data_IF_204807604491
#
_entry.id   IF_204807604491
#
_cell.length_a   1.000
_cell.length_b   1.000
_cell.length_c   1.000
_cell.angle_alpha   90.00
_cell.angle_beta   90.00
_cell.angle_gamma   90.00
#
_symmetry.space_group_name_H-M   'P 1'
#
loop_
_entity.id
_entity.type
_entity.pdbx_description
1 polymer ?
#
# COMPACT_ATOMS: atom_id res chain seq x y z
N UNK A 1 -7.37 31.98 -9.15
CA UNK A 1 -7.14 32.13 -10.80
C UNK A 1 -5.39 32.21 -10.85
N UNK A 2 -5.04 31.48 -11.89
CA UNK A 2 -3.27 32.05 -11.91
C UNK A 2 -2.95 32.33 -13.22
N UNK A 3 -3.56 31.73 -14.48
CA UNK A 3 -3.31 32.59 -15.74
C UNK A 3 -5.03 33.28 -16.26
N UNK A 4 -4.75 34.05 -17.79
CA UNK A 4 -5.91 34.52 -18.10
C UNK A 4 -5.67 34.67 -19.70
N UNK A 5 -6.14 33.89 -20.63
CA UNK A 5 -5.79 33.42 -22.21
C UNK A 5 -6.95 34.79 -22.52
N UNK A 6 -6.33 35.27 -23.78
CA UNK A 6 -7.41 36.32 -24.64
C UNK A 6 -8.68 35.54 -24.71
N UNK A 7 -9.26 36.46 -24.22
CA UNK A 7 -11.06 36.10 -24.53
C UNK A 7 -11.23 36.52 -25.94
N UNK A 8 -10.71 37.32 -26.53
CA UNK A 8 -11.80 37.72 -27.76
C UNK A 8 -11.95 37.04 -28.87
N UNK A 9 -11.80 35.98 -29.15
CA UNK A 9 -12.34 34.83 -29.72
C UNK A 9 -13.50 33.87 -29.21
N UNK A 10 -13.02 33.53 -28.02
CA UNK A 10 -13.79 32.97 -27.30
C UNK A 10 -15.21 33.98 -26.82
N UNK A 11 -14.92 35.10 -26.54
CA UNK A 11 -16.47 36.06 -26.38
C UNK A 11 -17.12 36.25 -27.71
N UNK A 12 -16.34 36.37 -28.80
CA UNK A 12 -17.51 36.42 -30.22
C UNK A 12 -18.25 35.72 -30.15
N UNK A 13 -17.47 33.94 -30.31
CA UNK A 13 -18.19 32.94 -30.44
C UNK A 13 -19.15 32.85 -29.11
N UNK A 14 -19.35 33.27 -27.86
CA UNK A 14 -20.11 32.87 -27.22
C UNK A 14 -21.24 34.15 -27.99
N UNK A 15 -20.98 35.73 -28.20
CA UNK A 15 -21.94 36.59 -28.59
C UNK A 15 -22.55 35.92 -29.74
N UNK A 16 -22.10 35.34 -30.73
CA UNK A 16 -22.83 35.10 -31.59
C UNK A 16 -23.78 33.81 -31.04
N UNK A 17 -23.32 32.65 -30.74
CA UNK A 17 -24.32 31.91 -30.07
C UNK A 17 -25.19 32.16 -29.32
N UNK A 18 -25.66 33.55 -28.17
CA UNK A 18 -26.35 33.72 -28.01
C UNK A 18 -27.62 34.29 -28.40
N UNK A 19 -26.94 35.00 -29.78
CA UNK A 19 -27.72 35.83 -30.99
C UNK A 19 -28.15 34.16 -31.46
N UNK A 20 -27.77 33.47 -31.54
CA UNK A 20 -28.36 32.25 -32.27
C UNK A 20 -29.83 31.59 -31.82
N UNK A 21 -29.54 31.32 -30.29
CA UNK A 21 -30.56 30.85 -29.35
C UNK A 21 -31.55 31.91 -29.01
N UNK A 22 -31.65 32.81 -29.15
CA UNK A 22 -32.03 34.12 -29.55
C UNK A 22 -33.05 34.09 -30.71
N UNK A 23 -32.66 33.51 -32.26
CA UNK A 23 -33.28 33.70 -33.44
C UNK A 23 -34.23 32.12 -33.01
N UNK A 24 -33.43 30.81 -32.58
CA UNK A 24 -34.33 29.94 -31.99
C UNK A 24 -35.30 29.56 -31.25
N UNK A 25 -35.16 30.60 -30.22
CA UNK A 25 -36.45 30.76 -29.48
C UNK A 25 -37.61 31.76 -30.30
N UNK A 26 -37.14 32.64 -30.93
CA UNK A 26 -38.19 33.32 -31.63
C UNK A 26 -39.30 32.68 -32.70
N UNK A 27 -38.11 31.58 -33.18
CA UNK A 27 -38.47 30.69 -34.42
C UNK A 27 -39.53 30.15 -33.50
N UNK A 28 -39.26 29.02 -32.46
CA UNK A 28 -40.44 28.27 -31.45
C UNK A 28 -41.43 28.92 -31.03
N UNK A 29 -41.31 30.28 -31.13
CA UNK A 29 -42.25 31.21 -30.18
C UNK A 29 -43.60 31.21 -31.79
N UNK A 30 -42.57 31.46 -32.65
CA UNK A 30 -43.92 31.65 -33.87
C UNK A 30 -44.20 30.50 -34.09
N UNK A 31 -44.08 29.27 -34.41
CA UNK A 31 -44.02 27.74 -34.44
C UNK A 31 -44.99 27.45 -33.60
N UNK A 32 -45.23 27.93 -32.28
CA UNK A 32 -45.51 27.06 -31.12
C UNK A 32 -47.46 28.22 -31.27
N UNK A 33 -47.31 29.59 -31.69
CA UNK A 33 -48.65 30.39 -32.00
C UNK A 33 -49.42 29.55 -32.83
N UNK A 34 -48.53 29.37 -34.34
CA UNK A 34 -48.99 28.54 -35.19
C UNK A 34 -49.90 27.59 -34.98
N UNK A 35 -48.62 26.38 -34.20
CA UNK A 35 -49.42 25.32 -33.54
C UNK A 35 -51.00 25.91 -32.78
N UNK A 36 -50.76 26.26 -31.98
CA UNK A 36 -52.23 26.88 -30.99
C UNK A 36 -53.30 27.32 -31.63
N UNK A 37 -52.93 27.86 -33.09
CA UNK A 37 -53.95 28.60 -33.88
C UNK A 37 -54.13 27.19 -34.74
N UNK A 38 -53.57 26.39 -35.07
CA UNK A 38 -54.05 25.44 -36.02
C UNK A 38 -54.91 24.28 -35.06
N UNK A 39 -54.63 24.26 -33.76
CA UNK A 39 -55.06 23.58 -32.68
C UNK A 39 -56.87 23.75 -32.75
N UNK A 40 -56.86 25.17 -32.29
CA UNK A 40 -58.19 25.79 -32.23
C UNK A 40 -59.63 25.71 -33.75
N UNK A 41 -58.32 25.90 -34.55
CA UNK A 41 -59.07 25.94 -35.89
C UNK A 41 -59.54 23.97 -35.70
N UNK A 42 -58.69 23.30 -35.59
CA UNK A 42 -58.41 21.70 -35.54
C UNK A 42 -60.13 21.02 -35.30
N UNK A 43 -60.20 21.82 -33.91
CA UNK A 43 -61.42 21.18 -32.65
C UNK A 43 -62.85 21.95 -33.36
N UNK A 44 -62.90 23.25 -34.17
CA UNK A 44 -63.57 23.79 -34.79
C UNK A 44 -64.07 22.84 -36.64
N UNK A 45 -63.01 21.69 -36.62
CA UNK A 45 -63.16 21.00 -38.37
C UNK A 45 -62.96 21.97 -38.87
N UNK A 46 -62.29 23.05 -38.96
CA UNK A 46 -61.90 24.26 -40.08
C UNK A 46 -60.50 24.20 -41.15
N UNK A 47 -59.35 23.49 -40.58
CA UNK A 47 -58.82 22.52 -41.51
C UNK A 47 -58.59 21.14 -40.93
N UNK A 48 -57.87 20.82 -42.19
CA UNK A 48 -57.61 19.05 -42.42
C UNK A 48 -56.84 18.64 -41.56
N UNK A 49 -56.84 16.85 -40.77
CA UNK A 49 -55.63 16.71 -40.17
C UNK A 49 -54.25 17.08 -40.22
N UNK A 50 -54.34 16.47 -41.70
CA UNK A 50 -52.33 17.22 -42.75
C UNK A 50 -52.24 18.97 -42.13
N UNK A 51 -52.98 19.49 -42.25
CA UNK A 51 -52.76 20.51 -41.53
C UNK A 51 -51.98 20.97 -40.13
N UNK A 52 -52.92 20.52 -39.33
CA UNK A 52 -52.61 20.06 -37.81
C UNK A 52 -51.14 19.46 -37.33
N UNK A 53 -50.45 18.17 -37.94
CA UNK A 53 -49.44 17.89 -37.92
C UNK A 53 -49.09 18.55 -38.78
N UNK A 54 -48.81 19.19 -39.92
CA UNK A 54 -47.65 19.85 -40.16
C UNK A 54 -47.28 20.67 -39.27
N UNK A 55 -48.39 21.62 -38.10
CA UNK A 55 -48.27 22.52 -37.43
C UNK A 55 -47.07 21.56 -36.21
N UNK A 56 -47.57 20.41 -35.69
CA UNK A 56 -47.13 20.21 -34.87
C UNK A 56 -45.96 19.70 -34.64
N UNK A 57 -45.29 19.29 -36.32
CA UNK A 57 -44.12 18.62 -37.25
C UNK A 57 -42.93 19.92 -36.77
N UNK A 58 -43.50 21.28 -37.49
CA UNK A 58 -43.30 23.05 -37.19
C UNK A 58 -42.59 22.89 -36.08
N UNK A 59 -43.33 22.88 -34.77
CA UNK A 59 -43.33 23.24 -33.47
C UNK A 59 -42.28 22.30 -32.99
N UNK A 60 -41.91 21.08 -33.25
CA UNK A 60 -41.52 19.78 -32.68
C UNK A 60 -40.20 20.06 -33.37
N UNK A 61 -39.68 20.45 -34.79
CA UNK A 61 -38.73 21.15 -35.01
C UNK A 61 -37.94 21.94 -34.80
N UNK A 62 -38.55 23.13 -34.48
CA UNK A 62 -38.39 24.41 -33.76
C UNK A 62 -37.71 24.44 -32.51
N UNK A 63 -38.48 23.37 -31.93
CA UNK A 63 -38.32 22.87 -30.52
C UNK A 63 -36.68 22.12 -30.53
N UNK A 64 -36.22 21.11 -31.44
CA UNK A 64 -35.20 20.58 -31.67
C UNK A 64 -34.21 21.82 -32.05
N UNK A 65 -34.52 23.05 -32.92
CA UNK A 65 -33.41 23.77 -33.07
C UNK A 65 -33.17 24.43 -31.93
N UNK A 66 -33.92 24.95 -30.92
CA UNK A 66 -33.85 25.75 -29.88
C UNK A 66 -32.72 24.92 -28.97
N UNK A 67 -33.04 22.93 -28.76
CA UNK A 67 -31.86 22.64 -27.96
C UNK A 67 -30.46 22.45 -28.90
N UNK A 68 -30.70 22.13 -30.02
CA UNK A 68 -29.12 22.31 -30.71
C UNK A 68 -28.70 24.19 -30.36
N UNK A 69 -28.81 25.01 -30.30
CA UNK A 69 -28.57 25.99 -30.26
C UNK A 69 -28.40 26.67 -28.59
N UNK A 70 -29.15 25.51 -27.66
CA UNK A 70 -28.61 25.61 -26.50
C UNK A 70 -27.54 25.11 -26.27
N UNK A 71 -27.11 23.77 -26.35
CA UNK A 71 -25.79 22.77 -26.55
C UNK A 71 -25.27 23.81 -26.99
N UNK A 72 -25.38 24.40 -28.08
CA UNK A 72 -23.85 25.32 -28.92
C UNK A 72 -23.22 26.47 -28.30
N UNK A 73 -24.34 26.91 -27.15
CA UNK A 73 -24.22 28.20 -26.58
C UNK A 73 -23.34 27.61 -24.90
N UNK A 74 -23.76 26.77 -24.07
CA UNK A 74 -23.44 26.10 -23.36
C UNK A 74 -21.80 25.20 -24.01
N UNK A 75 -21.43 24.93 -25.02
CA UNK A 75 -19.91 24.98 -25.29
C UNK A 75 -19.59 25.78 -25.66
N UNK A 76 -19.89 27.05 -26.19
CA UNK A 76 -19.29 28.24 -26.17
C UNK A 76 -18.87 28.85 -24.82
N UNK A 77 -20.30 28.79 -23.90
CA UNK A 77 -19.59 29.01 -22.41
C UNK A 77 -18.33 27.98 -21.80
N UNK A 78 -18.19 27.09 -21.90
CA UNK A 78 -17.59 26.32 -21.72
C UNK A 78 -15.99 26.71 -22.34
N UNK A 79 -16.01 26.94 -23.69
CA UNK A 79 -14.96 27.85 -24.19
C UNK A 79 -14.68 29.11 -23.68
N UNK A 80 -15.11 29.60 -22.80
CA UNK A 80 -14.56 31.18 -22.46
C UNK A 80 -14.62 30.80 -21.03
N UNK A 81 -14.80 29.82 -20.32
CA UNK A 81 -14.59 29.36 -18.88
C UNK A 81 -12.78 28.63 -18.94
N UNK A 82 -12.73 28.00 -20.21
CA UNK A 82 -11.50 27.87 -20.51
C UNK A 82 -10.09 28.98 -20.43
N UNK A 83 -10.43 29.98 -21.11
CA UNK A 83 -10.05 31.26 -20.80
C UNK A 83 -9.09 31.42 -19.17
N UNK A 84 -9.95 31.33 -17.93
CA UNK A 84 -9.69 31.54 -17.52
C UNK A 84 -8.72 30.19 -16.26
N UNK A 85 -7.80 29.90 -16.16
CA UNK A 85 -7.13 29.03 -15.72
C UNK A 85 -6.93 28.99 -14.37
N UNK A 86 -7.81 28.15 -13.64
CA UNK A 86 -7.67 27.86 -12.15
C UNK A 86 -6.73 26.63 -11.93
N UNK A 87 -6.45 27.02 -10.59
CA UNK A 87 -5.65 25.57 -9.90
C UNK A 87 -6.31 24.79 -9.69
N UNK A 88 -6.25 23.36 -10.20
CA UNK A 88 -7.70 22.05 -10.01
C UNK A 88 -6.80 21.63 -8.50
N UNK A 89 -5.76 21.70 -7.72
CA UNK A 89 -5.41 22.00 -6.63
C UNK A 89 -4.62 22.55 -5.81
N UNK A 90 -4.66 22.98 -4.79
CA UNK A 90 -3.72 23.94 -3.94
C UNK A 90 -2.58 23.21 -3.46
N UNK A 91 -1.53 23.82 -3.87
CA UNK A 91 0.00 23.43 -4.10
C UNK A 91 0.97 24.82 -4.30
N UNK A 92 2.01 23.94 -4.26
CA UNK A 92 3.18 24.76 -5.05
C UNK A 92 3.23 24.59 -6.49
N UNK A 93 4.00 25.83 -6.94
CA UNK A 93 4.53 25.91 -8.49
C UNK A 93 5.78 25.72 -8.74
N UNK A 94 5.96 24.59 -9.28
CA UNK A 94 7.14 23.35 -9.35
C UNK A 94 8.08 24.23 -10.63
N UNK A 95 7.17 24.61 -11.74
CA UNK A 95 7.62 25.06 -12.91
C UNK A 95 6.65 25.63 -13.63
N UNK A 96 7.44 26.89 -14.51
CA UNK A 96 6.21 27.15 -15.66
C UNK A 96 6.87 27.54 -16.57
N UNK A 97 6.22 26.77 -17.57
CA UNK A 97 6.80 26.33 -18.88
C UNK A 97 6.29 27.66 -19.88
N UNK A 98 5.21 28.31 -19.74
CA UNK A 98 4.55 29.23 -20.41
C UNK A 98 4.48 30.23 -19.74
N UNK A 99 5.13 31.65 -20.68
CA UNK A 99 5.59 32.66 -20.47
C UNK A 99 4.03 33.86 -21.10
N UNK A 100 4.20 34.80 -20.39
CA UNK A 100 3.04 35.86 -21.04
C UNK A 100 3.47 36.30 -22.34
N UNK A 101 2.43 35.87 -23.32
CA UNK A 101 2.20 36.05 -24.86
C UNK A 101 2.83 34.52 -25.63
N UNK A 102 3.11 33.67 -24.86
CA UNK A 102 2.92 32.41 -25.61
C UNK A 102 2.25 31.87 -26.59
N UNK A 103 1.79 31.83 -27.56
CA UNK A 103 1.02 30.95 -28.44
C UNK A 103 0.89 29.65 -27.51
N UNK A 104 -0.37 28.97 -26.91
CA UNK A 104 -0.77 28.05 -25.97
C UNK A 104 -1.56 26.79 -26.97
N UNK A 105 -1.86 25.81 -27.32
CA UNK A 105 -2.53 24.66 -27.69
C UNK A 105 -3.20 24.44 -26.70
N UNK A 106 -4.54 24.32 -27.17
CA UNK A 106 -5.41 23.19 -25.93
C UNK A 106 -5.80 22.00 -26.26
N UNK A 107 -4.95 20.94 -25.62
CA UNK A 107 -5.35 19.36 -25.87
C UNK A 107 -6.51 19.17 -26.08
N UNK A 108 -8.01 19.69 -26.14
CA UNK A 108 -8.94 19.30 -26.10
C UNK A 108 -9.19 19.81 -27.61
N UNK A 109 -8.43 20.83 -28.54
CA UNK A 109 -8.66 21.44 -29.66
C UNK A 109 -7.48 20.87 -30.74
N UNK A 110 -6.31 20.67 -30.55
CA UNK A 110 -5.33 19.97 -31.16
C UNK A 110 -4.63 18.52 -31.06
N UNK A 111 -4.27 18.04 -31.97
CA UNK A 111 -4.08 16.32 -31.75
C UNK A 111 -3.01 16.12 -31.65
N UNK A 112 -2.08 17.01 -31.35
CA UNK A 112 -0.79 16.96 -31.10
C UNK A 112 -0.05 17.23 -29.40
N UNK A 113 -1.51 17.42 -28.86
CA UNK A 113 -1.32 17.37 -27.46
C UNK A 113 -0.80 18.98 -27.23
N UNK A 114 -1.45 19.27 -26.11
CA UNK A 114 -1.61 20.52 -25.08
C UNK A 114 -0.54 21.20 -24.38
N UNK A 115 -0.02 22.21 -24.73
CA UNK A 115 0.87 22.94 -24.34
C UNK A 115 1.11 22.80 -22.60
N UNK A 116 1.42 22.18 -21.89
CA UNK A 116 2.16 22.46 -20.16
C UNK A 116 2.16 23.95 -19.97
N UNK A 117 1.63 24.41 -19.24
CA UNK A 117 1.05 25.69 -18.86
C UNK A 117 2.32 26.07 -17.43
N UNK A 118 2.10 24.99 -16.44
CA UNK A 118 2.50 24.80 -15.46
C UNK A 118 2.59 23.54 -14.76
N UNK A 119 3.81 23.34 -14.22
CA UNK A 119 3.62 21.94 -12.98
C UNK A 119 3.67 22.41 -11.22
N UNK A 120 2.59 21.71 -10.80
CA UNK A 120 2.02 22.09 -9.60
C UNK A 120 1.86 20.91 -8.58
N UNK A 121 2.51 20.84 -7.29
CA UNK A 121 2.21 19.75 -6.46
C UNK A 121 1.60 20.39 -5.55
N UNK A 122 0.94 19.35 -4.44
CA UNK A 122 1.23 19.52 -2.77
C UNK A 122 2.07 19.08 -2.09
N UNK A 123 2.99 19.60 -1.03
CA UNK A 123 3.89 19.63 -0.66
C UNK A 123 3.75 19.19 0.94
N UNK A 124 2.84 19.09 1.15
CA UNK A 124 1.63 18.56 2.31
C UNK A 124 2.38 16.95 3.16
N UNK A 125 1.97 16.29 1.77
CA UNK A 125 2.71 14.81 1.82
C UNK A 125 4.06 14.60 0.55
N UNK A 126 4.96 14.19 1.14
CA UNK A 126 6.09 13.83 0.34
C UNK A 126 5.68 12.21 -0.42
N UNK A 127 6.01 11.72 -1.28
CA UNK A 127 6.48 10.42 -1.63
C UNK A 127 7.72 10.14 -2.00
N UNK A 128 8.12 9.19 -1.66
CA UNK A 128 9.53 8.64 -2.17
C UNK A 128 9.53 7.20 -2.54
N UNK A 129 9.83 6.99 -3.94
CA UNK A 129 10.19 5.50 -4.53
C UNK A 129 11.08 4.63 -4.35
N UNK A 130 11.02 3.96 -3.41
CA UNK A 130 12.36 3.45 -2.59
C UNK A 130 12.67 1.88 -3.89
N UNK A 131 13.68 1.53 -4.33
CA UNK A 131 13.77 0.21 -5.08
C UNK A 131 14.01 -1.11 -3.86
N UNK A 132 13.60 -2.06 -3.99
CA UNK A 132 13.91 -2.85 -3.34
C UNK A 132 14.38 -4.52 -4.01
N UNK A 133 15.21 -4.91 -4.05
CA UNK A 133 15.25 -6.12 -4.32
C UNK A 133 14.26 -7.12 -4.36
N UNK A 134 14.01 -8.32 -5.52
CA UNK A 134 13.41 -9.23 -5.57
C UNK A 134 13.32 -10.55 -4.32
N UNK A 135 14.58 -10.30 -3.47
CA UNK A 135 14.76 -11.25 -3.04
C UNK A 135 14.38 -10.89 -1.28
N UNK A 136 14.47 -9.81 -1.54
CA UNK A 136 14.28 -8.89 0.24
C UNK A 136 12.26 -8.61 0.19
N UNK A 137 11.54 -7.99 -1.28
CA UNK A 137 10.30 -7.35 -1.19
C UNK A 137 9.54 -8.49 -0.50
N UNK A 138 9.65 -9.77 -0.52
CA UNK A 138 8.61 -10.53 -0.15
C UNK A 138 8.50 -10.49 1.62
N UNK A 139 9.63 -9.63 1.98
CA UNK A 139 9.61 -9.18 3.93
C UNK A 139 8.79 -8.09 4.11
N UNK A 140 8.18 -7.04 2.62
CA UNK A 140 7.81 -5.71 2.83
C UNK A 140 6.82 -6.05 2.82
N UNK A 141 5.90 -5.19 3.63
CA UNK A 141 4.79 -5.26 3.98
C UNK A 141 4.30 -3.49 3.87
N UNK A 142 2.58 -3.38 3.38
CA UNK A 142 2.10 -1.99 3.47
C UNK A 142 1.60 -1.76 5.09
N UNK A 143 1.90 -0.44 5.34
CA UNK A 143 2.29 0.22 6.59
C UNK A 143 3.23 -0.07 7.76
N UNK A 144 4.46 -0.58 7.11
CA UNK A 144 5.32 -1.28 8.28
C UNK A 144 6.34 0.72 7.87
N UNK A 145 6.96 0.86 9.46
CA UNK A 145 7.41 2.06 9.49
C UNK A 145 8.76 2.40 8.70
N UNK A 146 8.79 3.16 8.53
CA UNK A 146 10.19 3.62 7.68
C UNK A 146 10.78 4.91 7.97
N UNK A 147 12.28 5.38 8.42
CA UNK A 147 12.74 6.04 8.81
C UNK A 147 13.41 6.62 7.74
N UNK A 148 13.27 7.63 7.06
CA UNK A 148 14.13 8.46 5.75
C UNK A 148 15.42 9.41 6.09
N UNK A 149 15.94 9.18 5.87
CA UNK A 149 17.08 10.65 5.46
C UNK A 149 17.40 10.99 4.22
N UNK A 150 17.48 12.81 4.01
CA UNK A 150 17.70 13.38 2.94
C UNK A 150 19.07 13.78 3.22
N UNK A 151 19.91 13.31 2.17
CA UNK A 151 21.37 13.93 2.04
C UNK A 151 21.01 15.34 2.35
N UNK A 152 20.31 16.23 2.08
CA UNK A 152 20.32 17.98 2.28
C UNK A 152 19.95 17.97 3.78
N UNK A 153 19.41 17.08 4.63
CA UNK A 153 19.22 17.36 6.01
C UNK A 153 19.71 15.97 6.44
N UNK A 154 21.23 15.72 6.70
CA UNK A 154 21.87 14.40 7.59
C UNK A 154 21.18 14.51 8.89
N UNK A 155 21.54 15.52 9.57
CA UNK A 155 20.91 15.19 11.17
C UNK A 155 19.36 15.64 11.26
N UNK A 156 18.55 14.98 10.75
CA UNK A 156 17.23 14.92 10.40
C UNK A 156 16.59 13.78 10.07
N UNK A 157 16.04 12.78 10.36
CA UNK A 157 15.19 11.95 10.03
C UNK A 157 13.71 12.21 9.84
N UNK A 158 13.23 11.72 9.34
CA UNK A 158 11.60 11.97 8.63
C UNK A 158 10.80 10.37 8.83
N UNK A 159 10.01 10.58 9.75
CA UNK A 159 9.32 9.73 10.03
C UNK A 159 8.29 9.18 8.76
N UNK A 160 8.26 8.22 8.41
CA UNK A 160 7.25 7.87 7.87
C UNK A 160 6.36 6.18 7.39
N UNK A 161 5.94 5.58 6.42
CA UNK A 161 4.65 4.40 6.43
C UNK A 161 4.92 3.81 4.95
N UNK A 162 5.25 2.63 4.60
CA UNK A 162 5.10 1.95 3.23
C UNK A 162 3.60 2.16 2.98
N UNK A 163 3.05 2.97 1.95
CA UNK A 163 2.11 2.78 1.05
C UNK A 163 1.62 1.71 0.39
N UNK A 164 2.43 1.50 -0.77
CA UNK A 164 2.12 0.04 -1.21
C UNK A 164 3.83 -0.40 -2.29
N UNK A 165 3.78 -1.45 -2.65
CA UNK A 165 4.77 -2.07 -3.48
C UNK A 165 4.15 -2.10 -4.89
N UNK A 166 4.78 -1.59 -5.46
CA UNK A 166 4.27 -2.08 -6.96
C UNK A 166 3.99 -3.00 -7.10
N UNK A 167 3.54 -3.85 -8.07
CA UNK A 167 3.32 -5.37 -8.79
C UNK A 167 4.36 -5.24 -9.92
N UNK A 168 4.52 -4.72 -10.40
CA UNK A 168 5.50 -4.19 -11.75
C UNK A 168 7.10 -4.20 -11.13
N UNK A 169 8.08 -5.53 -11.20
CA UNK A 169 8.90 -5.14 -11.19
C UNK A 169 9.80 -4.26 -12.20
N UNK A 170 11.41 -3.67 -11.89
CA UNK A 170 11.94 -3.07 -12.76
C UNK A 170 13.42 -3.22 -12.79
N UNK A 171 13.71 -3.86 -14.00
CA UNK A 171 14.86 -4.21 -14.28
C UNK A 171 15.94 -2.99 -14.23
N UNK A 172 16.93 -2.95 -13.77
CA UNK A 172 17.56 -2.00 -13.34
C UNK A 172 19.46 -2.47 -13.26
N UNK A 173 20.14 -2.17 -14.51
CA UNK A 173 21.84 -2.93 -14.66
C UNK A 173 21.60 -4.34 -14.18
N UNK A 174 20.26 -4.72 -14.99
CA UNK A 174 20.39 -6.40 -14.89
C UNK A 174 20.09 -6.93 -13.54
N UNK A 175 19.41 -5.95 -12.57
CA UNK A 175 18.71 -6.70 -11.45
C UNK A 175 17.38 -6.61 -10.79
N UNK A 176 17.00 -7.71 -10.99
CA UNK A 176 14.97 -6.99 -10.59
C UNK A 176 14.83 -6.15 -9.12
N UNK A 177 14.35 -5.75 -9.52
CA UNK A 177 13.76 -4.51 -8.19
C UNK A 177 12.21 -4.09 -8.33
N UNK A 178 11.92 -4.22 -7.28
CA UNK A 178 10.67 -3.90 -7.01
C UNK A 178 10.68 -2.46 -6.59
N UNK A 179 9.42 -1.27 -6.86
CA UNK A 179 8.98 0.13 -6.42
C UNK A 179 8.31 -0.15 -5.37
N UNK A 180 8.97 0.25 -4.24
CA UNK A 180 8.08 0.48 -2.77
C UNK A 180 7.71 2.06 -2.45
N UNK A 181 6.28 2.62 -2.79
CA UNK A 181 6.12 3.63 -2.23
C UNK A 181 5.77 3.88 -0.72
N UNK A 182 6.39 4.90 -0.37
CA UNK A 182 6.66 5.52 1.60
C UNK A 182 5.78 6.89 1.23
N UNK A 183 5.11 6.97 2.20
CA UNK A 183 4.42 8.20 2.39
C UNK A 183 4.82 8.83 3.72
N UNK A 184 5.52 10.47 3.51
CA UNK A 184 5.83 11.38 4.45
C UNK A 184 5.01 12.26 4.43
N UNK A 185 4.79 12.90 5.72
CA UNK A 185 4.20 13.84 5.95
C UNK A 185 4.88 14.97 6.10
N UNK A 186 5.02 16.28 5.57
CA UNK A 186 5.72 16.97 5.39
C UNK A 186 4.97 18.96 5.58
N UNK A 187 4.52 18.81 7.13
CA UNK A 187 3.71 19.99 6.88
C UNK A 187 4.93 21.56 7.39
N UNK A 188 6.20 20.77 7.23
CA UNK A 188 7.32 22.29 7.17
C UNK A 188 7.49 22.38 5.76
N UNK A 189 7.46 21.88 4.88
CA UNK A 189 7.27 22.00 3.75
C UNK A 189 8.84 22.14 3.53
N UNK A 190 9.99 21.20 4.00
CA UNK A 190 11.51 21.14 4.43
C UNK A 190 11.68 20.31 2.41
N UNK A 191 11.07 19.29 2.50
CA UNK A 191 11.33 18.09 2.24
C UNK A 191 10.56 18.50 0.26
N UNK A 192 11.46 18.62 -0.57
CA UNK A 192 11.15 19.16 -1.95
C UNK A 192 11.19 17.83 -2.94
N UNK A 193 10.32 17.99 -4.08
CA UNK A 193 10.56 16.47 -5.13
C UNK A 193 11.71 16.92 -5.35
N UNK A 194 12.56 15.67 -5.82
CA UNK A 194 13.47 15.34 -6.58
C UNK A 194 14.48 15.41 -5.70
N UNK A 195 15.17 15.42 -4.63
CA UNK A 195 15.70 15.06 -3.18
C UNK A 195 15.91 13.44 -3.13
N UNK A 196 17.17 13.40 -3.25
CA UNK A 196 17.40 12.07 -3.17
C UNK A 196 17.39 11.88 -1.85
N UNK A 197 16.99 10.23 -1.56
CA UNK A 197 16.60 10.14 0.18
C UNK A 197 17.38 8.85 -0.02
N UNK A 198 17.43 8.22 1.32
CA UNK A 198 18.12 6.72 1.52
C UNK A 198 17.00 6.56 2.75
N UNK A 199 16.38 5.23 2.40
CA UNK A 199 14.79 4.63 2.99
C UNK A 199 15.45 3.46 4.08
N UNK A 200 15.33 3.48 4.98
CA UNK A 200 15.26 2.51 5.80
C UNK A 200 13.70 1.75 6.55
N UNK A 201 13.45 0.86 5.56
CA UNK A 201 12.34 0.04 6.52
C UNK A 201 12.60 -0.95 7.98
N UNK A 202 11.54 -0.96 8.92
CA UNK A 202 11.80 -1.79 9.79
C UNK A 202 11.16 -2.75 9.58
N UNK A 203 11.53 -3.84 9.39
CA UNK A 203 11.09 -5.11 8.99
C UNK A 203 10.39 -6.20 10.35
N UNK A 204 11.06 -5.46 11.56
CA UNK A 204 10.90 -6.25 12.24
C UNK A 204 11.61 -5.92 13.57
N UNK A 205 10.93 -5.79 15.07
CA UNK A 205 11.74 -4.82 15.99
C UNK A 205 11.55 -6.70 17.46
N UNK A 206 12.68 -7.07 17.79
CA UNK A 206 12.87 -7.52 18.62
C UNK A 206 13.09 -7.49 20.17
N UNK A 207 12.41 -7.77 20.98
CA UNK A 207 13.00 -7.28 22.21
C UNK A 207 12.96 -8.08 23.69
N UNK A 208 13.90 -8.05 24.35
CA UNK A 208 14.63 -8.88 25.13
C UNK A 208 15.31 -10.25 24.64
N UNK A 209 15.91 -10.07 24.00
CA UNK A 209 16.85 -11.01 22.80
C UNK A 209 18.43 -11.08 23.56
N UNK A 210 18.71 -11.84 23.50
CA UNK A 210 20.54 -12.37 24.22
C UNK A 210 21.14 -11.87 22.80
N UNK A 211 21.51 -10.70 23.00
CA UNK A 211 22.12 -10.42 21.96
C UNK A 211 23.90 -10.87 22.26
N UNK A 212 24.41 -11.09 21.92
CA UNK A 212 25.92 -11.40 22.11
C UNK A 212 27.13 -11.14 20.82
N UNK A 213 27.61 -10.13 21.12
CA UNK A 213 28.97 -9.68 20.14
C UNK A 213 28.95 -10.63 19.21
N UNK A 214 29.42 -10.08 18.10
CA UNK A 214 29.36 -10.85 16.72
C UNK A 214 31.57 -11.41 17.41
N UNK A 215 32.22 -10.43 18.20
CA UNK A 215 33.53 -10.81 18.53
C UNK A 215 33.70 -11.37 19.53
N UNK A 216 32.24 -12.12 20.24
CA UNK A 216 32.33 -13.23 21.19
C UNK A 216 31.92 -14.39 20.79
N UNK A 217 31.65 -14.72 19.45
CA UNK A 217 31.60 -15.45 18.20
C UNK A 217 32.53 -16.36 17.80
N UNK A 218 33.43 -17.19 18.73
CA UNK A 218 34.64 -17.85 18.29
C UNK A 218 34.11 -19.29 17.49
N UNK A 219 34.83 -19.67 16.32
CA UNK A 219 35.12 -20.51 16.16
C UNK A 219 35.58 -21.83 16.81
N UNK A 220 35.07 -22.91 17.28
CA UNK A 220 36.01 -23.92 18.20
C UNK A 220 37.87 -24.32 17.52
N UNK A 221 37.86 -23.87 16.56
CA UNK A 221 39.29 -24.07 16.19
C UNK A 221 39.99 -22.64 17.33
N UNK A 222 39.48 -21.66 17.06
CA UNK A 222 40.09 -19.87 17.64
C UNK A 222 39.84 -19.91 19.35
N UNK A 223 39.21 -21.25 20.11
CA UNK A 223 38.80 -21.41 21.27
C UNK A 223 39.84 -21.52 22.43
N UNK A 224 40.82 -22.05 22.10
CA UNK A 224 42.80 -21.80 22.25
C UNK A 224 43.03 -20.39 22.71
N UNK A 225 42.87 -20.03 21.68
CA UNK A 225 43.39 -18.29 21.64
C UNK A 225 42.52 -17.28 21.88
N UNK A 226 41.47 -17.62 22.10
CA UNK A 226 40.29 -17.02 22.59
C UNK A 226 40.28 -16.73 24.40
N UNK A 227 40.25 -18.16 24.74
CA UNK A 227 40.50 -18.66 26.44
C UNK A 227 41.85 -17.88 27.26
N UNK A 228 43.05 -17.88 26.19
CA UNK A 228 44.26 -17.23 26.48
C UNK A 228 44.17 -15.98 26.60
N UNK A 229 43.65 -15.22 25.70
CA UNK A 229 43.23 -13.23 25.95
C UNK A 229 42.12 -13.33 27.02
N UNK A 230 41.49 -13.83 27.24
CA UNK A 230 40.18 -13.85 28.71
C UNK A 230 40.72 -14.59 29.82
N UNK A 231 41.75 -15.09 30.05
CA UNK A 231 42.53 -15.36 31.01
C UNK A 231 42.00 -16.60 31.84
N UNK A 232 40.88 -17.33 30.37
CA UNK A 232 40.14 -18.53 31.39
C UNK A 232 40.62 -20.13 31.15
N UNK A 233 40.82 -20.45 31.96
CA UNK A 233 41.70 -22.41 32.18
C UNK A 233 41.24 -23.34 30.78
N UNK A 234 41.97 -23.50 29.75
CA UNK A 234 41.96 -24.03 28.36
C UNK A 234 41.02 -25.10 28.48
N UNK A 235 41.64 -25.99 29.68
CA UNK A 235 41.00 -27.66 29.71
C UNK A 235 39.29 -27.17 30.03
N UNK A 236 38.98 -26.41 31.40
CA UNK A 236 38.23 -26.14 31.79
C UNK A 236 36.65 -25.92 30.33
N UNK A 237 37.40 -24.89 29.77
CA UNK A 237 36.31 -24.33 28.36
C UNK A 237 36.53 -25.52 27.52
N UNK A 238 37.74 -26.08 27.13
CA UNK A 238 37.18 -27.48 26.12
C UNK A 238 35.95 -28.95 26.81
N UNK A 239 36.04 -28.76 28.26
CA UNK A 239 35.36 -29.68 28.62
C UNK A 239 33.74 -28.74 28.67
N UNK A 240 33.62 -27.62 28.71
CA UNK A 240 32.25 -26.94 28.79
C UNK A 240 31.47 -26.96 27.23
N UNK A 241 32.80 -27.01 25.87
CA UNK A 241 32.71 -27.25 25.01
C UNK A 241 32.42 -28.32 24.36
N UNK A 242 33.02 -29.39 24.85
CA UNK A 242 32.43 -30.83 24.95
C UNK A 242 31.44 -31.05 25.12
N UNK A 243 30.76 -30.93 26.57
CA UNK A 243 29.29 -30.93 27.07
C UNK A 243 28.54 -30.20 26.06
N UNK A 244 28.54 -29.48 25.72
CA UNK A 244 27.62 -28.46 24.53
C UNK A 244 27.74 -29.39 23.29
N UNK A 245 28.48 -29.89 23.02
CA UNK A 245 28.54 -30.62 21.94
C UNK A 245 27.80 -32.08 21.79
N UNK A 246 27.89 -32.76 23.47
CA UNK A 246 27.09 -33.79 23.16
C UNK A 246 25.43 -33.83 23.88
N UNK A 247 24.70 -32.69 24.01
CA UNK A 247 23.42 -32.64 24.06
C UNK A 247 22.96 -32.73 22.64
N UNK A 248 21.83 -33.77 23.11
CA UNK A 248 20.88 -34.31 22.22
C UNK A 248 19.88 -32.41 21.27
N UNK A 249 20.46 -32.67 19.75
CA UNK A 249 19.77 -31.78 18.94
C UNK A 249 18.55 -31.54 18.57
N UNK A 250 17.88 -31.65 19.70
CA UNK A 250 16.30 -31.40 20.07
C UNK A 250 16.15 -29.99 20.11
N UNK A 251 15.67 -29.05 18.85
CA UNK A 251 15.57 -27.40 18.93
C UNK A 251 14.72 -27.17 20.29
N UNK A 252 15.42 -26.51 20.83
CA UNK A 252 15.28 -25.57 21.98
C UNK A 252 14.50 -24.31 21.36
N UNK A 253 13.13 -24.68 21.66
CA UNK A 253 11.95 -23.46 21.30
C UNK A 253 12.49 -22.10 21.75
N UNK A 254 12.90 -22.04 20.55
CA UNK A 254 13.33 -20.46 19.97
C UNK A 254 14.76 -19.94 19.07
N UNK A 255 14.37 -21.05 18.23
CA UNK A 255 15.66 -20.76 17.07
C UNK A 255 14.32 -20.92 15.94
N UNK A 256 14.28 -20.58 15.17
CA UNK A 256 13.73 -20.06 13.76
C UNK A 256 15.27 -20.41 13.05
N UNK A 257 14.78 -21.52 12.03
CA UNK A 257 15.40 -21.93 10.74
C UNK A 257 16.53 -20.58 10.31
N UNK A 258 17.82 -20.77 10.62
CA UNK A 258 19.01 -20.16 9.57
C UNK A 258 19.67 -20.63 8.21
N UNK A 259 18.59 -20.65 6.96
CA UNK A 259 18.96 -21.19 6.04
C UNK A 259 20.32 -21.41 6.10
N UNK A 260 20.85 -22.46 5.79
CA UNK A 260 21.94 -23.22 5.41
C UNK A 260 22.00 -23.37 3.93
N UNK A 261 23.22 -22.36 3.49
CA UNK A 261 23.94 -23.05 1.86
C UNK A 261 23.53 -24.03 0.98
N UNK A 262 23.10 -23.96 -0.13
CA UNK A 262 23.27 -24.32 -1.60
C UNK A 262 23.52 -26.25 -1.35
N UNK A 263 22.16 -26.94 -1.26
CA UNK A 263 22.12 -28.25 -0.95
C UNK A 263 20.75 -28.76 -1.73
N UNK A 264 20.92 -29.43 -2.57
CA UNK A 264 19.50 -29.98 -3.27
C UNK A 264 18.12 -29.76 -2.94
N UNK A 265 16.81 -29.36 -2.74
CA UNK A 265 15.87 -29.31 -2.23
C UNK A 265 15.57 -30.96 -2.98
N UNK A 266 15.76 -31.76 -1.90
CA UNK A 266 14.84 -32.78 -1.65
C UNK A 266 13.56 -32.91 -0.79
N UNK A 267 12.47 -32.58 -1.74
CA UNK A 267 11.51 -32.00 -1.20
C UNK A 267 10.87 -33.55 -0.12
N UNK A 268 10.45 -32.92 0.83
CA UNK A 268 10.01 -33.54 2.35
C UNK A 268 9.29 -34.66 1.73
N UNK A 269 9.72 -35.70 2.41
CA UNK A 269 9.51 -37.24 2.00
C UNK A 269 8.21 -37.30 3.19
N UNK A 270 6.92 -36.88 2.88
CA UNK A 270 5.71 -36.87 3.70
C UNK A 270 5.78 -39.00 4.49
N UNK A 271 5.80 -38.80 5.63
CA UNK A 271 5.95 -40.18 6.19
C UNK A 271 3.99 -40.39 5.93
N UNK A 272 4.22 -41.47 5.21
CA UNK A 272 2.37 -41.59 5.20
C UNK A 272 2.07 -42.28 6.35
N UNK A 273 1.61 -41.55 7.02
CA UNK A 273 1.27 -41.86 7.95
C UNK A 273 -0.67 -42.19 8.15
N UNK A 274 -0.86 -43.22 7.59
CA UNK A 274 -2.18 -43.38 8.02
C UNK A 274 -2.13 -45.03 7.54
N UNK A 275 -2.70 -45.70 8.63
CA UNK A 275 -2.72 -47.45 8.48
C UNK A 275 -4.61 -47.24 7.81
N UNK A 276 -4.91 -47.75 7.05
CA UNK A 276 -6.11 -48.26 6.01
C UNK A 276 -6.80 -49.54 7.02
N UNK A 277 -8.18 -49.33 7.19
CA UNK A 277 -8.86 -50.70 7.43
C UNK A 277 -9.98 -50.75 6.59
N UNK A 278 -10.15 -51.81 6.15
CA UNK A 278 -11.41 -52.26 5.08
C UNK A 278 -12.17 -53.19 5.99
N UNK A 279 -13.77 -52.39 5.89
CA UNK A 279 -14.48 -52.46 6.25
C UNK A 279 -15.26 -54.11 5.87
N UNK A 280 -16.07 -54.87 6.78
CA UNK A 280 -16.53 -56.28 5.85
C UNK A 280 -17.32 -55.79 4.68
N UNK A 281 -18.08 -54.75 4.50
CA UNK A 281 -18.31 -54.76 3.16
C UNK A 281 -17.28 -53.83 1.98
N UNK A 282 -16.11 -53.96 2.27
CA UNK A 282 -15.45 -53.88 1.11
C UNK A 282 -14.77 -52.11 1.11
N UNK A 283 -15.22 -51.76 1.66
CA UNK A 283 -14.68 -50.24 1.37
C UNK A 283 -13.33 -49.51 2.54
N UNK A 284 -12.76 -49.06 1.99
CA UNK A 284 -11.20 -48.87 3.03
C UNK A 284 -10.97 -47.87 2.79
N UNK A 285 -10.79 -47.56 4.46
CA UNK A 285 -10.99 -45.79 5.17
C UNK A 285 -9.72 -45.36 6.02
N UNK A 286 -9.36 -44.60 5.33
CA UNK A 286 -7.79 -44.29 6.49
C UNK A 286 -7.65 -42.93 7.55
N UNK A 287 -7.27 -44.32 8.64
CA UNK A 287 -7.18 -43.46 10.33
C UNK A 287 -6.13 -42.47 10.16
N UNK A 288 -7.00 -41.41 11.19
CA UNK A 288 -6.21 -40.18 11.77
C UNK A 288 -4.77 -40.68 12.78
N UNK A 289 -3.56 -40.09 13.12
CA UNK A 289 -2.88 -40.63 13.73
C UNK A 289 -3.17 -40.81 15.05
N UNK A 290 -3.14 -42.32 16.17
CA UNK A 290 -2.98 -42.86 16.96
C UNK A 290 -4.08 -43.84 17.47
N UNK A 291 -4.90 -43.79 16.37
CA UNK A 291 -5.77 -45.38 16.49
C UNK A 291 -5.49 -46.46 15.75
N UNK A 292 -5.31 -47.36 16.68
CA UNK A 292 -4.81 -48.66 16.46
C UNK A 292 -5.90 -49.26 15.53
N UNK A 293 -5.94 -50.51 14.80
CA UNK A 293 -7.05 -51.16 14.10
C UNK A 293 -7.60 -51.92 14.70
N UNK A 294 -7.01 -52.51 15.98
CA UNK A 294 -7.40 -53.46 16.79
C UNK A 294 -8.37 -53.08 17.77
N UNK A 295 -8.45 -51.84 18.07
CA UNK A 295 -9.49 -51.02 18.54
C UNK A 295 -10.48 -50.68 17.89
N UNK A 296 -10.88 -50.47 16.73
CA UNK A 296 -11.47 -50.00 15.91
C UNK A 296 -12.40 -51.31 15.46
N UNK A 297 -11.74 -52.88 15.54
CA UNK A 297 -12.86 -53.79 15.19
C UNK A 297 -13.49 -54.13 16.67
N UNK A 298 -13.11 -54.12 17.72
CA UNK A 298 -13.25 -54.37 19.16
C UNK A 298 -14.75 -53.30 19.44
N UNK A 299 -14.66 -51.68 19.21
CA UNK A 299 -15.86 -51.04 18.90
C UNK A 299 -17.10 -50.82 18.11
N UNK A 300 -16.50 -51.38 16.77
CA UNK A 300 -17.33 -51.87 15.96
C UNK A 300 -18.27 -53.56 16.10
N UNK A 301 -17.31 -54.28 16.94
CA UNK A 301 -18.30 -55.72 17.69
C UNK A 301 -18.79 -55.47 18.36
N UNK A 302 -18.93 -54.61 19.49
CA UNK A 302 -19.11 -54.31 20.42
C UNK A 302 -20.74 -53.23 20.47
N UNK A 303 -20.63 -52.45 19.03
CA UNK A 303 -21.74 -51.94 18.35
C UNK A 303 -23.01 -52.89 17.86
N UNK A 304 -22.29 -54.03 16.68
CA UNK A 304 -23.07 -54.67 16.52
C UNK A 304 -23.84 -55.71 17.10
N UNK A 305 -23.07 -56.14 18.99
CA UNK A 305 -23.79 -56.89 19.47
C UNK A 305 -24.44 -56.06 20.84
N UNK A 306 -24.67 -54.47 20.65
CA UNK A 306 -26.06 -53.83 21.25
C UNK A 306 -25.69 -54.14 23.05
N UNK A 307 -24.41 -53.42 23.08
CA UNK A 307 -24.13 -53.53 24.82
C UNK A 307 -23.53 -52.39 25.02
N UNK A 308 -24.08 -51.48 26.15
CA UNK A 308 -23.73 -50.07 26.27
C UNK A 308 -22.81 -49.70 27.24
N UNK A 309 -21.88 -48.75 27.06
CA UNK A 309 -20.67 -48.61 27.59
C UNK A 309 -20.99 -47.72 28.87
N UNK A 310 -20.54 -48.24 29.47
CA UNK A 310 -20.64 -47.48 31.46
C UNK A 310 -19.76 -46.95 31.62
N UNK A 311 -19.53 -45.41 32.12
CA UNK A 311 -18.71 -44.74 32.75
C UNK A 311 -18.21 -44.52 34.29
N UNK A 312 -17.02 -44.33 34.31
CA UNK A 312 -16.17 -44.24 35.59
C UNK A 312 -14.60 -44.53 35.68
N UNK A 313 -14.14 -43.52 36.71
CA UNK A 313 -14.63 -42.38 37.28
C UNK A 313 -13.12 -41.28 37.57
N UNK A 314 -13.28 -40.11 37.65
CA UNK A 314 -12.40 -38.97 37.33
C UNK A 314 -11.61 -38.61 38.83
N UNK A 315 -10.12 -38.48 38.28
CA UNK A 315 -9.91 -37.71 39.22
C UNK A 315 -8.74 -35.99 38.62
N UNK A 316 -9.31 -35.43 38.85
CA UNK A 316 -8.66 -33.85 39.21
C UNK A 316 -7.60 -34.13 40.52
N UNK A 317 -6.32 -33.39 40.23
CA UNK A 317 -5.77 -32.61 41.61
C UNK A 317 -5.58 -31.18 41.49
N UNK A 318 -5.30 -30.14 42.71
CA UNK A 318 -6.15 -29.09 42.47
C UNK A 318 -5.21 -27.67 42.61
N UNK A 319 -5.85 -26.84 42.22
CA UNK A 319 -5.11 -25.12 42.43
C UNK A 319 -4.46 -24.93 43.82
N UNK A 320 -3.49 -24.46 43.87
CA UNK A 320 -2.95 -23.59 44.55
C UNK A 320 -2.63 -22.23 44.19
N UNK A 321 -3.28 -21.04 45.44
CA UNK A 321 -3.26 -20.00 45.11
C UNK A 321 -2.17 -18.99 45.63
N UNK A 322 -1.57 -17.85 45.16
CA UNK A 322 -1.13 -16.58 45.97
C UNK A 322 0.04 -16.58 46.09
N UNK A 323 0.52 -15.03 46.14
CA UNK A 323 0.25 -14.02 45.69
C UNK A 323 1.06 -12.97 45.32
N UNK A 324 0.48 -11.69 44.82
CA UNK A 324 0.75 -10.77 44.24
C UNK A 324 1.83 -10.46 45.08
N UNK A 325 2.71 -9.16 44.10
CA UNK A 325 3.25 -7.66 44.73
C UNK A 325 2.93 -6.46 43.64
N UNK A 326 1.98 -6.17 43.58
CA UNK A 326 1.97 -4.51 44.21
C UNK A 326 3.03 -3.67 43.58
N UNK A 327 1.82 -2.59 43.30
CA UNK A 327 2.59 -1.09 42.09
C UNK A 327 2.99 -0.06 43.30
N UNK A 328 3.98 0.33 43.26
CA UNK A 328 4.76 1.08 43.88
C UNK A 328 4.76 2.37 42.59
N UNK A 329 4.28 3.53 42.84
CA UNK A 329 4.57 4.57 42.08
C UNK A 329 5.46 5.65 43.28
N UNK A 330 6.44 6.54 42.44
CA UNK A 330 7.66 7.52 43.33
C UNK A 330 7.45 8.03 42.06
N UNK A 331 7.20 9.71 42.35
CA UNK A 331 7.52 10.74 41.75
C UNK A 331 9.01 11.86 42.44
N UNK A 332 9.17 12.77 41.81
CA UNK A 332 9.97 13.58 42.20
C UNK A 332 11.83 12.90 42.12
N UNK A 333 12.65 13.60 40.63
CA UNK A 333 12.71 15.28 40.70
C UNK A 333 13.51 15.65 41.38
N UNK A 334 14.88 16.39 41.22
CA UNK A 334 16.06 16.96 41.37
C UNK A 334 16.98 16.87 40.55
N UNK A 335 17.66 17.94 39.89
CA UNK A 335 18.77 18.41 38.83
C UNK A 335 20.48 17.99 39.78
N UNK A 336 21.33 17.81 38.93
CA UNK A 336 22.59 18.60 38.77
C UNK A 336 23.49 18.16 37.78
N UNK A 337 24.53 19.34 37.38
CA UNK A 337 25.21 19.36 36.54
C UNK A 337 26.45 19.20 36.41
N UNK A 338 27.23 18.86 35.32
CA UNK A 338 28.49 18.96 34.93
C UNK A 338 29.45 18.27 35.31
N UNK A 339 30.30 17.60 34.51
CA UNK A 339 31.74 17.36 33.68
C UNK A 339 32.27 16.67 33.55
N UNK A 340 33.25 17.03 32.63
CA UNK A 340 34.09 16.52 31.68
C UNK A 340 34.86 14.80 32.03
N UNK A 341 34.77 13.74 30.45
CA UNK A 341 36.37 14.44 29.84
C UNK A 341 36.50 13.01 29.04
N UNK A 342 37.13 13.62 27.73
CA UNK A 342 37.72 12.98 26.75
C UNK A 342 37.57 11.09 26.56
N UNK A 343 37.27 10.87 25.31
CA UNK A 343 37.88 9.79 24.38
C UNK A 343 36.94 8.54 23.81
N UNK A 344 37.39 9.35 22.24
CA UNK A 344 38.18 8.70 21.50
C UNK A 344 37.41 7.19 20.76
N UNK A 345 37.74 7.06 19.88
CA UNK A 345 37.61 5.75 18.87
C UNK A 345 36.89 4.40 19.02
N UNK A 346 36.06 4.62 18.03
CA UNK A 346 35.62 3.40 17.09
C UNK A 346 35.20 2.07 18.24
N UNK A 347 33.87 1.70 17.36
CA UNK A 347 33.99 0.15 17.66
C UNK A 347 32.63 0.04 16.72
N UNK A 348 32.12 -0.93 16.42
CA UNK A 348 31.44 -1.65 15.18
C UNK A 348 30.19 -2.16 15.07
N UNK A 349 29.59 -1.95 13.95
CA UNK A 349 28.33 -2.55 13.70
C UNK A 349 27.59 -4.19 14.26
N UNK A 350 26.33 -3.39 14.70
CA UNK A 350 25.64 -4.56 15.38
C UNK A 350 24.71 -4.70 14.10
N UNK A 351 23.74 -6.48 14.41
CA UNK A 351 23.43 -6.62 13.40
C UNK A 351 21.97 -6.37 13.56
N UNK A 352 21.23 -6.38 11.96
CA UNK A 352 20.01 -6.13 11.71
C UNK A 352 19.42 -5.00 10.24
N UNK A 353 20.80 -5.46 9.46
CA UNK A 353 20.72 -4.39 8.06
C UNK A 353 18.97 -3.94 7.85
N UNK A 354 19.15 -2.71 8.26
CA UNK A 354 18.19 -2.26 7.24
C UNK A 354 17.98 -2.56 6.00
N UNK A 355 16.86 -2.75 5.01
CA UNK A 355 17.39 -2.47 3.61
C UNK A 355 17.26 -1.23 3.62
N UNK A 356 18.90 -1.14 2.91
CA UNK A 356 19.24 0.43 2.78
C UNK A 356 19.34 0.60 0.80
N UNK A 357 18.27 1.15 0.98
CA UNK A 357 18.42 1.70 -0.88
C UNK A 357 18.10 2.69 -1.12
N UNK A 358 19.05 3.42 -1.73
CA UNK A 358 19.09 4.73 -2.14
C UNK A 358 18.22 4.82 -3.04
N UNK A 359 17.10 6.14 -3.24
CA UNK A 359 16.19 6.28 -4.18
C UNK A 359 16.83 7.59 -4.60
N UNK A 360 16.51 7.73 -5.75
CA UNK A 360 16.40 9.34 -6.94
C UNK A 360 15.00 9.87 -7.10
#
# INVERSE_FOLDING_TARGET
MLAKVDPRIPQNNLTQAQANLAVAKAQLDNATAQLKRSQALYQTQSITQAGYDSAQLAAATAQAAVVTAQANLQTMKDAMEDTHLGAPITGTVLELDAVLGTVISSPTNDVGGGTVILKMANLDTVQVSALVDETDVGTVQSGMPVTITVDAFPNRTFDGSVLKIEPQAQVTQNVTMFPVEVNIPNPGHVLKPGMNTEVEIHIGQRQGVLAVPNAALRTPRDVASAAGVLGLDLQTVQQQLASAGAGDPTPRAGADTALTDGGKLHAAERKPGGATFTTPGGRVITLPPGVTPEQVKTAFAKRMTGQGLRSGPSSRPPREAGPRPQVARAADGTSCSRCARERSQWSPSAPGSPIRTTSK
#
